data_IF_711577302217
#
_entry.id   IF_711577302217
#
_cell.length_a   1.000
_cell.length_b   1.000
_cell.length_c   1.000
_cell.angle_alpha   90.00
_cell.angle_beta   90.00
_cell.angle_gamma   90.00
#
_symmetry.space_group_name_H-M   'P 1'
#
loop_
_entity.id
_entity.type
_entity.pdbx_description
1 polymer ?
#
# COMPACT_ATOMS: atom_id res chain seq x y z
N UNK A 1 -22.02 -0.66 -12.27
CA UNK A 1 -20.59 -1.67 -11.30
C UNK A 1 -19.87 -0.73 -11.40
N UNK A 2 -19.99 0.38 -10.77
CA UNK A 2 -19.09 1.37 -10.35
C UNK A 2 -18.37 1.41 -8.75
N UNK A 3 -19.04 0.64 -8.27
CA UNK A 3 -18.83 0.80 -6.53
C UNK A 3 -18.65 -0.34 -6.35
N UNK A 4 -18.39 -1.44 -7.42
CA UNK A 4 -17.83 -2.68 -7.01
C UNK A 4 -16.58 -2.33 -7.52
N UNK A 5 -16.23 -1.90 -8.48
CA UNK A 5 -14.82 -2.17 -9.03
C UNK A 5 -14.24 -0.91 -8.16
N UNK A 6 -15.10 0.14 -7.71
CA UNK A 6 -14.14 0.98 -6.45
C UNK A 6 -13.71 0.48 -5.01
N UNK A 7 -14.70 -0.63 -4.85
CA UNK A 7 -14.76 -1.57 -3.77
C UNK A 7 -13.43 -2.21 -3.69
N UNK A 8 -13.25 -2.76 -5.14
CA UNK A 8 -11.56 -4.13 -5.14
C UNK A 8 -10.69 -2.53 -5.01
N UNK A 9 -10.36 -1.97 -5.98
CA UNK A 9 -9.50 -0.31 -5.81
C UNK A 9 -8.98 -0.29 -4.53
N UNK A 10 -10.21 0.66 -3.35
CA UNK A 10 -9.90 0.39 -2.29
C UNK A 10 -9.12 -0.49 -1.01
N UNK A 11 -9.79 -1.84 -1.91
CA UNK A 11 -9.39 -2.87 -0.89
C UNK A 11 -8.07 -3.20 -1.24
N UNK A 12 -7.61 -2.92 -2.50
CA UNK A 12 -5.97 -3.52 -2.85
C UNK A 12 -5.39 -2.25 -2.67
N UNK A 13 -5.19 -1.09 -2.77
CA UNK A 13 -4.63 0.13 -2.24
C UNK A 13 -4.76 0.19 -0.77
N UNK A 14 -5.42 -0.07 -0.09
CA UNK A 14 -5.69 -0.36 1.43
C UNK A 14 -4.31 -1.50 1.84
N UNK A 15 -4.36 -2.43 0.77
CA UNK A 15 -4.12 -3.09 1.72
C UNK A 15 -2.03 -2.82 1.25
N UNK A 16 -2.01 -2.94 -0.12
CA UNK A 16 -0.46 -2.50 -0.37
C UNK A 16 -0.08 -1.08 0.16
N UNK A 17 -0.47 -0.46 0.52
CA UNK A 17 -0.03 0.50 1.36
C UNK A 17 0.06 -0.07 3.25
N UNK A 18 -1.04 -0.62 3.65
CA UNK A 18 -0.40 -1.08 4.61
C UNK A 18 0.58 -2.12 5.00
N UNK A 19 1.05 -2.83 3.64
CA UNK A 19 2.44 -3.72 3.57
C UNK A 19 3.33 -3.04 3.54
N UNK A 20 3.35 -1.84 2.84
CA UNK A 20 4.24 -0.91 2.83
C UNK A 20 4.48 -0.08 3.76
N UNK A 21 3.84 0.01 5.03
CA UNK A 21 4.11 0.48 6.03
C UNK A 21 3.25 1.55 6.11
N UNK A 22 2.66 2.11 5.25
CA UNK A 22 1.40 3.39 4.93
C UNK A 22 0.12 3.18 5.83
N UNK A 23 0.59 2.97 7.32
CA UNK A 23 -0.91 2.46 8.15
C UNK A 23 -1.72 3.48 7.89
N UNK A 24 -1.67 5.03 8.80
CA UNK A 24 -2.92 5.74 8.47
C UNK A 24 -3.69 5.96 7.24
N UNK A 25 -2.61 6.28 5.98
CA UNK A 25 -3.13 6.13 4.62
C UNK A 25 -3.67 4.91 4.34
N UNK A 26 -3.24 3.52 4.70
CA UNK A 26 -4.33 3.07 4.55
C UNK A 26 -6.01 2.22 4.83
N UNK A 27 -5.62 3.22 6.02
CA UNK A 27 -7.23 3.66 6.80
C UNK A 27 -7.90 4.50 6.62
N UNK A 28 -7.93 5.66 5.73
CA UNK A 28 -8.25 6.77 4.89
C UNK A 28 -8.72 5.99 3.93
N UNK A 29 -7.48 4.80 3.01
CA UNK A 29 -7.89 4.27 1.79
C UNK A 29 -9.45 3.70 2.16
N UNK A 30 -9.25 3.25 3.15
CA UNK A 30 -10.26 1.63 3.34
C UNK A 30 -11.69 2.14 3.32
N UNK A 31 -12.15 3.23 4.69
CA UNK A 31 -12.81 3.83 5.07
C UNK A 31 -12.98 5.41 5.33
N UNK A 32 -12.80 6.01 3.85
CA UNK A 32 -12.95 7.58 3.54
C UNK A 32 -13.85 8.16 4.52
N UNK A 33 -15.49 7.62 4.50
CA UNK A 33 -16.15 8.52 5.58
C UNK A 33 -16.51 8.15 6.54
N UNK A 34 -15.86 7.49 7.25
CA UNK A 34 -15.97 7.63 8.77
C UNK A 34 -14.82 6.27 9.63
N UNK A 35 -15.11 5.67 10.63
CA UNK A 35 -14.64 5.26 11.33
C UNK A 35 -14.46 3.86 10.58
N UNK A 36 -15.42 3.75 9.46
CA UNK A 36 -16.03 1.77 8.86
C UNK A 36 -16.41 2.00 7.40
N UNK A 37 -16.07 1.06 6.86
CA UNK A 37 -16.32 1.19 5.43
C UNK A 37 -18.11 1.79 4.60
N UNK A 38 -18.67 1.31 5.49
CA UNK A 38 -19.83 1.46 5.96
C UNK A 38 -20.47 2.77 6.74
N UNK A 39 -19.71 3.62 7.02
CA UNK A 39 -19.63 4.45 7.50
C UNK A 39 -20.50 5.56 6.65
N UNK A 40 -22.13 6.35 7.17
CA UNK A 40 -22.25 7.27 6.04
C UNK A 40 -22.83 8.23 6.75
N UNK A 41 -23.38 9.86 6.43
CA UNK A 41 -23.72 10.68 6.79
C UNK A 41 -25.26 10.51 8.05
N UNK A 42 -24.81 11.28 8.75
CA UNK A 42 -25.91 11.15 9.85
C UNK A 42 -26.50 12.18 10.46
N UNK A 43 -26.97 12.51 11.92
CA UNK A 43 -27.36 14.24 12.44
C UNK A 43 -27.09 13.80 13.55
N UNK A 44 -27.17 15.52 13.95
CA UNK A 44 -26.85 15.69 15.48
C UNK A 44 -25.27 14.99 15.74
N UNK A 45 -25.58 14.63 17.20
CA UNK A 45 -24.09 14.04 17.88
C UNK A 45 -23.39 13.28 17.14
N UNK A 46 -23.79 11.81 16.57
CA UNK A 46 -23.37 11.04 15.57
C UNK A 46 -22.51 11.86 14.55
N UNK A 47 -23.18 12.94 14.09
CA UNK A 47 -22.15 13.32 12.56
C UNK A 47 -21.19 13.91 12.92
N UNK A 48 -21.74 14.57 14.04
CA UNK A 48 -20.12 15.42 14.55
C UNK A 48 -18.89 14.62 14.91
N UNK A 49 -19.11 13.69 15.53
CA UNK A 49 -17.84 12.37 15.70
C UNK A 49 -17.87 11.74 14.54
N UNK A 50 -18.58 11.31 13.36
CA UNK A 50 -18.67 10.87 12.25
C UNK A 50 -17.51 12.13 11.48
N UNK A 51 -17.66 13.30 11.53
CA UNK A 51 -16.62 14.11 11.29
C UNK A 51 -15.18 14.84 11.61
N UNK A 52 -15.02 14.12 12.91
CA UNK A 52 -14.07 14.06 13.82
C UNK A 52 -13.18 12.99 13.66
N UNK A 53 -13.65 11.89 13.21
CA UNK A 53 -12.85 10.55 13.01
C UNK A 53 -12.48 10.85 11.73
N UNK A 54 -13.03 11.55 10.34
CA UNK A 54 -12.35 11.97 9.00
C UNK A 54 -11.79 12.51 8.85
N UNK A 55 -11.55 13.74 9.91
CA UNK A 55 -10.30 15.03 10.24
C UNK A 55 -9.51 14.35 10.64
N UNK A 56 -9.75 13.52 11.46
CA UNK A 56 -8.57 12.30 12.38
C UNK A 56 -7.89 11.71 11.56
N UNK A 57 -8.52 11.10 10.43
CA UNK A 57 -7.94 10.08 9.48
C UNK A 57 -7.05 10.50 8.54
N UNK A 58 -7.61 12.20 8.03
CA UNK A 58 -7.06 12.95 7.40
C UNK A 58 -5.67 12.96 7.42
N UNK A 59 -5.83 14.20 8.61
CA UNK A 59 -4.70 14.68 9.10
C UNK A 59 -3.81 13.61 9.57
N UNK A 60 -3.74 12.09 9.95
CA UNK A 60 -2.63 11.26 10.23
C UNK A 60 -2.20 11.30 8.89
N UNK A 61 -2.60 11.13 7.70
CA UNK A 61 -3.18 10.07 6.17
C UNK A 61 -1.83 11.29 6.00
N UNK A 62 -1.88 12.91 6.03
CA UNK A 62 -1.11 13.95 5.33
C UNK A 62 0.42 14.03 6.27
N UNK A 63 -0.08 13.63 7.45
CA UNK A 63 1.24 13.29 8.21
C UNK A 63 2.46 12.48 7.86
N UNK A 64 1.97 11.19 7.70
CA UNK A 64 2.47 10.08 7.29
C UNK A 64 2.79 9.99 5.85
N UNK A 65 2.15 10.63 4.87
CA UNK A 65 2.62 11.03 3.54
C UNK A 65 3.89 12.24 3.32
N UNK A 66 3.73 13.47 4.09
CA UNK A 66 4.56 14.20 4.66
C UNK A 66 6.18 13.32 4.91
N UNK A 67 6.31 12.04 5.94
CA UNK A 67 6.91 11.39 6.42
C UNK A 67 7.49 10.65 5.64
N UNK A 68 6.91 10.16 4.36
CA UNK A 68 7.45 9.09 3.51
C UNK A 68 8.65 8.99 2.89
N UNK A 69 9.83 10.03 3.26
CA UNK A 69 10.40 9.47 2.82
C UNK A 69 11.72 8.74 4.15
N UNK A 70 11.06 9.07 5.26
CA UNK A 70 11.63 8.15 6.46
C UNK A 70 11.31 6.61 6.18
N UNK A 71 10.95 5.99 4.93
CA UNK A 71 10.26 5.03 4.43
C UNK A 71 12.02 4.14 3.81
N UNK A 72 12.10 3.05 4.01
CA UNK A 72 13.31 2.65 3.32
C UNK A 72 12.98 2.87 1.63
N UNK A 73 14.12 3.19 0.88
CA UNK A 73 13.53 3.47 -0.71
C UNK A 73 14.53 2.57 -1.64
N UNK A 74 13.92 1.76 -2.14
CA UNK A 74 14.60 0.75 -3.03
C UNK A 74 14.13 0.66 -4.18
N UNK A 75 14.77 -0.01 -5.34
CA UNK A 75 14.51 0.48 -6.91
C UNK A 75 14.24 -1.34 -7.28
N UNK A 76 13.13 -1.22 -8.04
CA UNK A 76 12.34 -2.33 -9.15
C UNK A 76 12.04 -2.26 -9.90
N UNK A 77 11.95 -3.03 -10.78
CA UNK A 77 11.63 -2.83 -12.45
C UNK A 77 11.86 -0.90 -12.80
N UNK A 78 13.08 -1.03 -12.79
CA UNK A 78 13.50 0.43 -13.19
C UNK A 78 12.39 1.84 -12.61
N UNK A 79 11.55 1.32 -11.60
CA UNK A 79 11.22 2.46 -11.00
C UNK A 79 10.96 2.34 -8.96
N UNK A 80 11.40 3.40 -8.81
CA UNK A 80 11.40 3.44 -7.30
C UNK A 80 10.49 4.04 -6.31
N UNK A 81 10.14 2.78 -5.22
CA UNK A 81 9.48 2.13 -4.32
C UNK A 81 10.38 2.67 -2.80
N UNK A 82 9.16 3.32 -1.98
CA UNK A 82 9.03 3.44 -0.77
C UNK A 82 7.98 2.21 0.09
N UNK A 83 8.84 2.04 1.19
CA UNK A 83 7.99 0.92 2.04
C UNK A 83 8.64 0.48 2.98
N UNK A 84 8.74 -1.11 3.58
CA UNK A 84 9.54 -1.91 4.91
C UNK A 84 10.56 -2.47 4.19
N UNK A 85 11.11 -2.75 4.78
CA UNK A 85 12.58 -3.53 4.37
C UNK A 85 12.47 -3.92 5.72
N UNK A 86 12.34 -5.46 6.05
CA UNK A 86 12.38 -6.37 7.13
C UNK A 86 14.04 -7.63 6.60
N UNK A 87 15.07 -7.54 7.12
CA UNK A 87 16.19 -8.72 7.27
C UNK A 87 16.46 -9.27 8.68
N UNK A 88 16.07 -10.51 7.95
CA UNK A 88 16.44 -11.34 9.41
C UNK A 88 16.84 -12.66 8.99
N UNK A 89 17.49 -13.55 9.90
CA UNK A 89 18.49 -14.82 9.49
C UNK A 89 17.82 -15.46 9.62
N UNK A 90 17.93 -16.69 9.02
CA UNK A 90 17.25 -18.04 9.10
C UNK A 90 17.72 -18.89 10.48
N UNK A 91 16.79 -19.60 10.88
CA UNK A 91 17.28 -20.50 12.33
C UNK A 91 17.89 -21.32 11.63
N UNK A 92 17.79 -22.12 9.92
CA UNK A 92 19.04 -22.76 9.67
C UNK A 92 19.19 -22.76 8.50
N UNK A 93 20.18 -23.06 7.78
CA UNK A 93 20.64 -22.68 6.69
C UNK A 93 19.47 -23.33 5.12
N UNK A 94 19.06 -22.70 4.40
CA UNK A 94 18.60 -23.31 3.20
C UNK A 94 19.12 -23.62 2.07
N UNK A 95 19.08 -25.20 1.37
CA UNK A 95 19.79 -25.02 0.23
C UNK A 95 18.65 -25.12 -1.20
N UNK A 96 18.95 -24.18 -2.09
CA UNK A 96 18.38 -23.81 -3.17
C UNK A 96 19.05 -24.47 -4.20
N UNK A 97 19.12 -25.59 -5.31
CA UNK A 97 20.26 -25.71 -5.65
C UNK A 97 21.48 -25.80 -5.90
N UNK A 98 22.43 -25.42 -5.94
CA UNK A 98 23.83 -25.43 -5.27
C UNK A 98 24.83 -24.07 -3.99
N UNK A 99 23.55 -23.51 -4.18
CA UNK A 99 23.50 -22.43 -3.27
C UNK A 99 22.43 -22.51 -1.82
N UNK A 100 23.54 -22.51 -0.60
CA UNK A 100 23.26 -22.07 0.75
C UNK A 100 22.81 -20.72 1.18
N UNK A 101 21.81 -20.39 1.77
CA UNK A 101 21.34 -18.87 2.04
C UNK A 101 20.91 -19.29 3.42
N UNK A 102 21.49 -18.48 4.18
CA UNK A 102 21.48 -18.01 5.69
C UNK A 102 20.39 -16.87 6.07
N UNK A 103 19.93 -15.64 5.74
CA UNK A 103 19.05 -14.54 5.46
C UNK A 103 18.13 -14.44 4.45
N UNK A 104 17.23 -13.72 4.69
CA UNK A 104 16.99 -13.62 3.72
C UNK A 104 15.95 -11.81 4.38
N UNK A 105 16.31 -11.23 2.99
CA UNK A 105 15.19 -9.58 2.60
C UNK A 105 13.76 -9.86 1.94
N UNK A 106 13.12 -9.12 3.01
CA UNK A 106 11.94 -9.09 2.16
C UNK A 106 11.50 -7.50 2.40
N UNK A 107 11.17 -7.05 0.92
CA UNK A 107 10.68 -5.35 0.90
C UNK A 107 9.13 -5.67 0.50
N UNK A 108 8.45 -4.59 0.62
CA UNK A 108 7.14 -3.98 0.42
C UNK A 108 7.56 -2.22 0.48
N UNK A 109 6.63 -2.07 -1.25
CA UNK A 109 6.93 -0.96 -1.31
C UNK A 109 5.99 -0.66 -2.41
N UNK A 110 5.32 0.81 -2.44
CA UNK A 110 4.56 1.74 -2.93
C UNK A 110 5.36 2.26 -3.77
N UNK A 111 5.09 2.37 -4.90
CA UNK A 111 5.72 3.61 -6.13
C UNK A 111 5.57 4.66 -5.56
N UNK A 112 6.53 5.62 -6.02
CA UNK A 112 6.72 7.36 -6.01
C UNK A 112 5.60 7.79 -6.01
N UNK A 113 5.05 7.41 -7.41
CA UNK A 113 3.74 7.95 -8.47
C UNK A 113 2.61 8.22 -7.84
N UNK A 114 2.13 7.16 -7.36
CA UNK A 114 1.26 6.46 -6.82
C UNK A 114 1.03 7.34 -5.24
N UNK A 115 2.15 7.18 -4.12
CA UNK A 115 2.35 8.17 -3.22
C UNK A 115 2.19 9.68 -3.53
N UNK A 116 2.29 9.86 -4.52
CA UNK A 116 2.17 11.31 -5.18
C UNK A 116 0.96 11.71 -5.38
N UNK A 117 0.33 10.89 -5.87
CA UNK A 117 -1.31 11.09 -6.41
C UNK A 117 -2.04 11.07 -5.39
N UNK A 118 -1.66 9.86 -3.93
CA UNK A 118 -2.47 10.09 -2.75
C UNK A 118 -1.96 11.56 -1.68
N UNK A 119 -0.91 12.04 -2.33
CA UNK A 119 0.11 12.85 -1.43
C UNK A 119 -1.11 14.33 -1.72
N UNK A 120 -2.04 13.97 -3.01
CA UNK A 120 -2.98 15.16 -3.50
C UNK A 120 -4.77 15.25 -3.19
N UNK A 121 -4.85 14.04 -3.16
CA UNK A 121 -5.94 13.65 -2.35
C UNK A 121 -5.78 12.23 -1.66
N UNK A 122 -5.33 12.82 -0.12
CA UNK A 122 -5.52 11.59 1.02
C UNK A 122 -6.75 10.81 1.19
N UNK A 123 -7.75 11.69 1.47
CA UNK A 123 -9.39 11.23 1.51
C UNK A 123 -10.06 11.40 0.59
N UNK A 124 -10.42 10.41 -0.71
CA UNK A 124 -11.34 10.30 -1.45
C UNK A 124 -12.57 9.40 -0.68
N UNK A 125 -13.42 10.15 -0.95
CA UNK A 125 -14.72 9.78 -0.14
C UNK A 125 -15.39 9.14 -1.47
N UNK A 126 -15.97 9.78 -3.21
CA UNK A 126 -16.05 9.65 -4.51
C UNK A 126 -15.34 8.57 -4.86
N UNK A 127 -16.04 7.79 -5.98
CA UNK A 127 -15.38 6.60 -6.53
C UNK A 127 -14.60 7.22 -7.30
N UNK A 128 -12.91 6.34 -6.75
CA UNK A 128 -11.83 6.24 -6.81
C UNK A 128 -11.74 6.50 -8.99
N UNK A 129 -12.55 5.33 -9.47
CA UNK A 129 -12.48 5.83 -10.59
C UNK A 129 -13.11 7.36 -11.67
N UNK A 130 -13.90 8.25 -10.84
CA UNK A 130 -14.35 9.53 -11.35
C UNK A 130 -12.84 10.36 -10.81
N UNK A 131 -11.77 10.16 -10.24
CA UNK A 131 -11.25 11.21 -9.69
C UNK A 131 -10.13 11.07 -10.86
N UNK A 132 -8.92 10.12 -10.86
CA UNK A 132 -8.14 10.26 -11.90
C UNK A 132 -7.57 8.60 -12.35
N UNK A 133 -7.41 8.73 -13.50
CA UNK A 133 -6.89 7.11 -14.15
C UNK A 133 -5.59 6.18 -13.29
N UNK A 134 -4.79 7.71 -12.80
CA UNK A 134 -3.27 6.62 -12.28
C UNK A 134 -3.51 6.03 -10.86
N UNK A 135 -4.42 6.26 -10.28
CA UNK A 135 -4.79 5.28 -8.89
C UNK A 135 -5.58 4.18 -9.46
N UNK A 136 -5.49 3.80 -10.53
CA UNK A 136 -6.02 1.93 -10.85
C UNK A 136 -5.38 0.81 -10.47
N UNK A 137 -4.26 0.85 -9.39
CA UNK A 137 -3.82 -0.09 -8.69
C UNK A 137 -4.75 -1.54 -8.85
N UNK A 138 -5.98 -1.23 -8.99
CA UNK A 138 -6.37 -3.00 -8.65
C UNK A 138 -6.96 -3.46 -9.87
N UNK A 139 -6.73 -2.43 -10.80
CA UNK A 139 -7.54 -2.91 -12.55
C UNK A 139 -6.09 -3.31 -13.06
N UNK A 140 -4.92 -3.54 -12.83
CA UNK A 140 -3.40 -3.85 -13.15
C UNK A 140 -3.71 -5.87 -12.45
N UNK A 141 -2.96 -6.25 -13.40
CA UNK A 141 -3.14 -7.92 -12.99
C UNK A 141 -1.81 -8.02 -12.39
N UNK A 142 -2.17 -8.83 -11.09
CA UNK A 142 -1.20 -9.10 -10.00
C UNK A 142 0.01 -10.24 -11.05
N UNK A 143 0.84 -9.44 -11.08
CA UNK A 143 2.15 -10.68 -11.46
C UNK A 143 3.02 -11.36 -10.54
N UNK A 144 3.74 -12.49 -10.79
CA UNK A 144 4.96 -13.23 -10.13
C UNK A 144 5.87 -13.39 -10.72
N UNK A 145 7.07 -12.65 -10.78
CA UNK A 145 8.21 -13.35 -11.20
C UNK A 145 8.85 -14.11 -10.59
N UNK A 146 9.63 -14.97 -10.37
CA UNK A 146 10.38 -16.37 -10.01
C UNK A 146 11.19 -16.17 -10.03
N UNK A 147 12.43 -16.06 -9.35
CA UNK A 147 13.98 -16.54 -9.69
C UNK A 147 14.54 -17.46 -8.59
N UNK A 148 15.62 -17.99 -9.17
CA UNK A 148 16.54 -19.00 -8.27
C UNK A 148 16.57 -18.65 -6.74
N UNK A 149 16.77 -17.41 -6.76
CA UNK A 149 17.23 -16.41 -5.39
C UNK A 149 16.11 -15.72 -4.63
N UNK A 150 14.92 -16.23 -5.10
CA UNK A 150 13.97 -14.95 -4.89
C UNK A 150 12.68 -14.85 -5.56
N UNK A 151 11.69 -14.25 -5.24
CA UNK A 151 10.15 -13.85 -5.77
C UNK A 151 10.11 -12.27 -5.84
N UNK A 152 9.39 -12.10 -6.41
CA UNK A 152 8.79 -10.46 -7.22
C UNK A 152 7.30 -10.69 -6.94
N UNK A 153 6.80 -10.63 -6.48
CA UNK A 153 4.74 -10.02 -7.03
C UNK A 153 4.94 -8.37 -6.82
N UNK A 154 4.54 -7.95 -8.04
CA UNK A 154 3.58 -6.76 -8.69
C UNK A 154 1.90 -6.79 -8.28
N UNK A 155 1.87 -5.65 -7.88
CA UNK A 155 -0.01 -5.22 -8.55
C UNK A 155 0.76 -4.10 -9.01
N UNK A 156 0.41 -4.04 -10.49
CA UNK A 156 0.66 -3.73 -12.11
C UNK A 156 1.99 -2.41 -11.48
N UNK A 157 1.70 -1.36 -11.35
CA UNK A 157 3.22 -0.21 -11.38
C UNK A 157 3.13 0.11 -9.30
N UNK A 158 1.86 0.17 -9.56
CA UNK A 158 1.97 1.02 -7.80
C UNK A 158 2.34 0.05 -6.52
N UNK A 159 2.59 -1.42 -6.70
CA UNK A 159 3.16 -1.99 -5.55
C UNK A 159 3.72 -2.60 -5.99
N UNK A 160 5.15 -2.66 -5.06
CA UNK A 160 5.60 -4.07 -5.27
C UNK A 160 6.25 -5.24 -4.05
N UNK A 161 6.42 -6.44 -3.59
CA UNK A 161 6.50 -7.10 -2.81
C UNK A 161 7.98 -7.84 -3.34
N UNK A 162 9.32 -7.85 -2.74
CA UNK A 162 10.33 -8.63 -3.35
C UNK A 162 10.77 -9.27 -1.84
N UNK A 163 11.20 -11.20 -2.33
CA UNK A 163 11.81 -11.59 -1.15
C UNK A 163 12.91 -12.21 -1.80
N UNK A 164 14.39 -11.85 -1.31
CA UNK A 164 15.85 -12.09 -1.69
C UNK A 164 16.43 -12.82 -0.70
N UNK A 165 16.33 -13.95 -1.33
CA UNK A 165 17.76 -14.95 -0.65
C UNK A 165 18.82 -14.81 -0.19
N UNK A 166 19.50 -14.48 0.83
CA UNK A 166 21.31 -13.96 0.93
C UNK A 166 21.68 -15.20 1.50
N UNK A 167 23.25 -15.44 1.17
CA UNK A 167 23.91 -16.46 1.47
C UNK A 167 24.91 -16.17 2.65
#
# INVERSE_FOLDING_TARGET
MIYADDAIIRAASAKSLRLAGFGASSAAMSAPSGATPQSRPTSGRYERVRRETVDEKKARAEEELKHRRDRAAFTANKRRYLGRQIDFDLPAPITVGRNTFRSVRVRCGVSLDFLGELSKHPLVEDPIQEIDGDLKIAKERTTTDVSRKGARMHVGEAFVSEIDLRS
#
